data_IF_184313004206
#
_entry.id   IF_184313004206
#
_cell.length_a   1.000
_cell.length_b   1.000
_cell.length_c   1.000
_cell.angle_alpha   90.00
_cell.angle_beta   90.00
_cell.angle_gamma   90.00
#
_symmetry.space_group_name_H-M   'P 1'
#
loop_
_entity.id
_entity.type
_entity.pdbx_description
1 polymer ?
#
# COMPACT_ATOMS: atom_id res chain seq x y z
N UNK A 1 17.80 21.80 13.86
CA UNK A 1 17.65 20.50 13.32
C UNK A 1 16.49 20.07 13.13
N UNK A 2 16.36 19.84 11.85
CA UNK A 2 14.65 19.36 11.38
C UNK A 2 14.40 17.57 11.38
N UNK A 3 14.58 16.99 12.39
CA UNK A 3 14.42 15.55 12.47
C UNK A 3 12.98 14.85 12.81
N UNK A 4 12.24 15.67 12.53
CA UNK A 4 10.61 15.68 13.03
C UNK A 4 9.21 15.15 12.08
N UNK A 5 10.01 14.88 10.90
CA UNK A 5 9.22 14.44 9.72
C UNK A 5 9.01 12.73 9.43
N UNK A 6 10.62 11.87 9.66
CA UNK A 6 10.80 11.04 9.02
C UNK A 6 9.30 9.70 9.42
N UNK A 7 9.66 9.68 10.92
CA UNK A 7 8.89 8.40 11.07
C UNK A 7 7.62 8.24 10.52
N UNK A 8 6.75 9.48 11.00
CA UNK A 8 5.64 9.63 10.33
C UNK A 8 5.10 9.16 8.57
N UNK A 9 6.15 9.27 7.97
CA UNK A 9 6.43 9.16 6.75
C UNK A 9 6.09 7.58 6.33
N UNK A 10 7.00 6.75 6.92
CA UNK A 10 7.67 5.72 6.90
C UNK A 10 6.49 4.81 7.89
N UNK A 11 5.57 5.27 9.07
CA UNK A 11 4.71 4.55 9.79
C UNK A 11 4.01 4.21 8.47
N UNK A 12 3.57 5.59 7.47
CA UNK A 12 2.47 5.59 6.80
C UNK A 12 2.14 4.54 5.91
N UNK A 13 3.60 4.22 5.22
CA UNK A 13 4.23 3.48 4.20
C UNK A 13 3.74 2.02 4.61
N UNK A 14 4.45 1.74 6.09
CA UNK A 14 4.33 0.65 6.56
C UNK A 14 2.52 -0.12 6.74
N UNK A 15 1.67 1.32 7.59
CA UNK A 15 0.44 0.80 7.24
C UNK A 15 -0.26 0.23 6.14
N UNK A 16 0.18 0.68 5.05
CA UNK A 16 -0.32 0.33 3.45
C UNK A 16 -0.27 -1.04 2.93
N UNK A 17 1.01 -1.35 3.52
CA UNK A 17 1.88 -2.68 3.56
C UNK A 17 0.99 -3.94 3.89
N UNK A 18 0.94 -3.29 6.00
CA UNK A 18 -0.24 -4.15 6.38
C UNK A 18 -1.81 -4.22 5.84
N UNK A 19 -2.23 -3.01 5.46
CA UNK A 19 -3.38 -3.24 5.00
C UNK A 19 -3.92 -3.78 4.03
N UNK A 20 -2.42 -4.40 2.94
CA UNK A 20 -2.42 -5.22 2.14
C UNK A 20 -2.42 -6.47 2.34
N UNK A 21 -1.56 -6.70 3.50
CA UNK A 21 -1.24 -8.13 3.60
C UNK A 21 -3.06 -8.79 4.61
N UNK A 22 -3.79 -7.41 5.19
CA UNK A 22 -4.76 -8.12 5.53
C UNK A 22 -5.76 -8.36 4.92
N UNK A 23 -5.71 -8.04 3.30
CA UNK A 23 -6.24 -8.26 2.51
C UNK A 23 -6.19 -9.93 1.76
N UNK A 24 -4.68 -9.99 2.25
CA UNK A 24 -4.21 -11.32 1.52
C UNK A 24 -3.23 -11.07 0.22
N UNK A 25 -2.87 -9.69 0.13
CA UNK A 25 -2.38 -9.50 -1.15
C UNK A 25 -1.14 -9.91 -1.21
N UNK A 26 -0.20 -10.36 -2.09
CA UNK A 26 1.04 -10.97 -1.96
C UNK A 26 1.91 -9.55 -1.95
N UNK A 27 3.88 -10.02 -1.69
CA UNK A 27 4.52 -8.90 -1.60
C UNK A 27 4.87 -7.99 -3.26
N UNK A 28 4.15 -8.43 -4.23
CA UNK A 28 4.37 -8.11 -5.35
C UNK A 28 2.98 -6.81 -5.48
N UNK A 29 2.00 -7.79 -5.20
CA UNK A 29 0.65 -7.07 -4.81
C UNK A 29 0.52 -5.63 -3.84
N UNK A 30 1.00 -6.05 -3.13
CA UNK A 30 1.09 -4.91 -1.40
C UNK A 30 2.14 -4.18 -2.26
N UNK A 31 3.11 -3.69 -2.75
CA UNK A 31 4.33 -3.16 -3.04
C UNK A 31 3.48 -2.16 -4.68
N UNK A 32 2.84 -2.96 -5.57
CA UNK A 32 2.14 -2.23 -6.40
C UNK A 32 1.22 -1.47 -5.60
N UNK A 33 0.30 -2.28 -4.76
CA UNK A 33 -0.88 -1.12 -4.44
C UNK A 33 -0.59 -0.36 -3.65
N UNK A 34 0.85 -0.07 -2.54
CA UNK A 34 1.65 0.79 -1.95
C UNK A 34 1.71 1.80 -2.88
N UNK A 35 2.10 1.66 -4.27
CA UNK A 35 3.04 2.86 -5.17
C UNK A 35 1.77 3.57 -5.83
N UNK A 36 0.42 2.90 -6.27
CA UNK A 36 -0.68 3.04 -6.90
C UNK A 36 -1.74 3.88 -5.84
N UNK A 37 -1.73 3.83 -4.23
CA UNK A 37 -2.50 4.66 -3.63
C UNK A 37 -1.55 5.55 -2.78
N UNK A 38 -0.53 5.76 -2.98
CA UNK A 38 0.42 6.80 -2.13
C UNK A 38 -0.37 7.95 -1.66
N UNK A 39 -1.65 8.58 -1.83
CA UNK A 39 -2.02 9.59 -1.35
C UNK A 39 -2.89 9.10 -0.47
N UNK A 40 -3.70 7.52 -0.81
CA UNK A 40 -4.99 6.77 0.25
C UNK A 40 -4.41 6.80 1.43
N UNK A 41 -5.26 6.65 2.21
CA UNK A 41 -5.20 6.11 3.91
C UNK A 41 -5.45 4.92 3.71
N UNK A 42 -6.35 4.33 3.16
CA UNK A 42 -6.98 2.86 3.02
C UNK A 42 -6.91 2.08 1.38
N UNK A 43 -6.60 1.14 1.29
CA UNK A 43 -6.92 0.29 -0.01
C UNK A 43 -8.19 0.10 -0.45
N UNK A 44 -8.86 0.69 -1.88
CA UNK A 44 -10.14 0.61 -1.85
C UNK A 44 -10.35 -1.02 -1.58
N UNK A 45 -11.56 -1.46 -1.54
CA UNK A 45 -12.09 -3.21 -1.81
C UNK A 45 -11.94 -3.43 -3.11
N UNK A 46 -11.92 -2.40 -4.40
CA UNK A 46 -11.57 -2.63 -5.34
C UNK A 46 -10.06 -3.34 -6.29
N UNK A 47 -9.44 -3.02 -4.94
CA UNK A 47 -8.07 -3.68 -5.39
C UNK A 47 -8.15 -5.10 -6.42
N UNK A 48 -8.23 -6.02 -5.87
CA UNK A 48 -8.10 -7.26 -6.31
C UNK A 48 -8.66 -7.07 -8.09
N UNK A 49 -9.50 -6.34 -8.35
CA UNK A 49 -10.05 -6.31 -9.31
C UNK A 49 -8.94 -5.43 -10.41
N UNK A 50 -8.63 -4.96 -9.96
CA UNK A 50 -7.70 -4.13 -10.01
C UNK A 50 -5.69 -4.43 -10.36
N UNK A 51 -5.58 -5.36 -9.92
CA UNK A 51 -4.34 -5.69 -9.94
C UNK A 51 -5.08 -7.47 -10.71
N UNK A 52 -6.21 -7.55 -10.83
CA UNK A 52 -6.53 -8.61 -11.91
C UNK A 52 -6.15 -7.28 -13.56
N UNK A 53 -6.69 -6.79 -13.56
CA UNK A 53 -6.42 -5.54 -14.69
C UNK A 53 -4.98 -5.37 -15.27
N UNK A 54 -4.56 -5.24 -13.94
CA UNK A 54 -3.05 -4.68 -14.34
C UNK A 54 -2.01 -5.97 -14.04
N UNK A 55 -2.67 -7.17 -14.59
CA UNK A 55 -1.62 -8.47 -14.80
C UNK A 55 -0.76 -8.67 -13.28
N UNK A 56 -0.88 -7.87 -11.90
CA UNK A 56 -0.11 -8.29 -11.40
C UNK A 56 0.05 -9.81 -9.85
N UNK A 57 0.19 -10.95 -11.09
CA UNK A 57 0.68 -11.88 -10.01
C UNK A 57 1.43 -11.91 -8.91
#
# INVERSE_FOLDING_TARGET
ASTHITCARYARRARRFMDAYCMGLTGRQAAWASKKYRGHRVLPNSILDELEKANIS
#
